data_IF_573025288555
#
_entry.id   IF_573025288555
#
_cell.length_a   1.000
_cell.length_b   1.000
_cell.length_c   1.000
_cell.angle_alpha   90.00
_cell.angle_beta   90.00
_cell.angle_gamma   90.00
#
_symmetry.space_group_name_H-M   'P 1'
#
loop_
_entity.id
_entity.type
_entity.pdbx_description
1 polymer ?
#
# COMPACT_ATOMS: atom_id res chain seq x y z
N UNK A 1 -20.83 -14.23 11.29
CA UNK A 1 -19.58 -13.38 10.12
C UNK A 1 -20.42 -12.23 9.18
N UNK A 2 -20.10 -10.98 9.16
CA UNK A 2 -20.73 -10.33 8.55
C UNK A 2 -19.81 -9.55 7.66
N UNK A 3 -20.15 -8.64 6.82
CA UNK A 3 -19.32 -8.33 5.56
C UNK A 3 -18.16 -7.51 5.52
N UNK A 4 -17.43 -7.44 7.03
CA UNK A 4 -16.12 -7.21 7.84
C UNK A 4 -16.04 -5.70 7.66
N UNK A 5 -17.40 -5.29 7.99
CA UNK A 5 -17.41 -3.74 8.72
C UNK A 5 -18.00 -3.63 10.28
N UNK A 6 -17.29 -3.34 11.16
CA UNK A 6 -18.07 -3.18 12.55
C UNK A 6 -17.12 -3.61 13.43
N UNK A 7 -17.55 -3.58 14.79
CA UNK A 7 -16.58 -4.22 16.26
C UNK A 7 -16.25 -5.98 15.78
N UNK A 8 -16.44 -6.86 14.86
CA UNK A 8 -16.28 -8.26 14.76
C UNK A 8 -15.18 -8.14 13.89
N UNK A 9 -13.79 -7.79 14.61
CA UNK A 9 -12.53 -7.72 14.37
C UNK A 9 -11.46 -8.64 15.52
N UNK A 10 -11.94 -8.66 16.38
CA UNK A 10 -11.75 -9.80 17.60
C UNK A 10 -12.96 -9.95 18.49
N UNK A 11 -12.46 -11.06 19.29
CA UNK A 11 -13.52 -12.22 19.72
C UNK A 11 -14.20 -11.62 21.27
N UNK A 12 -14.27 -9.66 21.41
CA UNK A 12 -14.92 -9.80 22.82
C UNK A 12 -16.45 -8.94 21.68
N UNK A 13 -17.29 -9.68 21.25
CA UNK A 13 -18.52 -9.39 21.16
C UNK A 13 -19.53 -9.11 22.09
N UNK A 14 -20.07 -8.38 22.43
CA UNK A 14 -21.42 -8.18 23.09
C UNK A 14 -22.56 -7.93 22.71
N UNK A 15 -23.08 -9.06 22.59
CA UNK A 15 -24.62 -9.39 21.65
C UNK A 15 -24.57 -9.40 20.62
N UNK A 16 -24.41 -10.57 19.88
CA UNK A 16 -24.76 -10.72 18.45
C UNK A 16 -26.05 -11.78 18.31
N UNK A 17 -27.44 -11.55 18.43
CA UNK A 17 -28.50 -12.11 18.44
C UNK A 17 -28.98 -13.08 17.17
N UNK A 18 -28.44 -12.50 16.43
CA UNK A 18 -28.20 -13.08 14.85
C UNK A 18 -27.14 -14.75 14.80
N UNK A 19 -26.19 -14.69 15.39
CA UNK A 19 -25.46 -15.60 15.53
C UNK A 19 -25.00 -16.68 17.08
N UNK A 20 -26.24 -16.50 18.10
CA UNK A 20 -26.18 -16.90 19.32
C UNK A 20 -25.89 -18.37 19.13
N UNK A 21 -26.08 -19.03 18.27
CA UNK A 21 -26.66 -20.43 17.85
C UNK A 21 -25.42 -21.28 17.20
N UNK A 22 -24.60 -20.47 16.25
CA UNK A 22 -23.75 -20.89 15.76
C UNK A 22 -22.22 -21.25 16.11
N UNK A 23 -21.76 -22.54 16.56
CA UNK A 23 -20.38 -22.71 16.84
C UNK A 23 -19.84 -23.57 16.30
N UNK A 24 -18.44 -22.23 15.68
CA UNK A 24 -17.49 -22.43 15.01
C UNK A 24 -16.55 -23.55 15.71
N UNK A 25 -15.57 -24.49 15.30
CA UNK A 25 -14.58 -24.98 15.70
C UNK A 25 -13.74 -24.83 14.68
N UNK A 26 -12.53 -24.14 14.44
CA UNK A 26 -11.10 -23.83 13.74
C UNK A 26 -10.11 -24.82 13.83
N UNK A 27 -9.68 -26.16 13.44
CA UNK A 27 -8.83 -26.28 13.11
C UNK A 27 -7.82 -25.06 12.35
N UNK A 28 -7.14 -24.29 12.78
CA UNK A 28 -6.08 -23.71 11.88
C UNK A 28 -5.08 -24.54 11.41
N UNK A 29 -5.35 -25.25 10.53
CA UNK A 29 -4.33 -25.91 9.25
C UNK A 29 -3.87 -24.46 8.21
N UNK A 30 -3.16 -23.89 8.65
CA UNK A 30 -2.31 -22.77 8.33
C UNK A 30 -1.55 -23.24 6.54
N UNK A 31 -2.38 -23.69 5.82
CA UNK A 31 -2.12 -23.47 4.05
C UNK A 31 -1.33 -22.65 3.62
N UNK A 32 -0.17 -22.24 3.70
CA UNK A 32 0.67 -21.37 2.84
C UNK A 32 0.28 -21.62 1.36
N UNK A 33 -0.39 -21.30 0.50
CA UNK A 33 -0.49 -21.11 -1.05
C UNK A 33 0.61 -20.45 -1.58
N UNK A 34 2.24 -20.41 -2.08
CA UNK A 34 3.06 -19.86 -2.59
C UNK A 34 2.73 -19.50 -3.72
N UNK A 35 2.59 -18.61 -4.01
CA UNK A 35 2.43 -17.75 -5.06
C UNK A 35 3.18 -18.44 -6.60
N UNK A 36 2.57 -18.47 -8.25
CA UNK A 36 3.06 -19.26 -8.89
C UNK A 36 4.33 -18.34 -9.52
N UNK A 37 4.74 -17.04 -9.36
CA UNK A 37 5.72 -16.08 -9.69
C UNK A 37 6.74 -16.54 -8.45
N UNK A 38 6.70 -16.72 -7.39
CA UNK A 38 7.43 -17.51 -6.15
C UNK A 38 8.02 -18.80 -6.20
N UNK A 39 7.05 -19.52 -6.93
CA UNK A 39 7.69 -21.11 -7.51
C UNK A 39 8.73 -20.95 -8.76
N UNK A 40 8.54 -19.93 -9.42
CA UNK A 40 9.38 -19.71 -10.86
C UNK A 40 10.94 -19.51 -10.19
N UNK A 41 10.90 -18.46 -9.04
CA UNK A 41 11.63 -17.56 -8.37
C UNK A 41 12.67 -18.80 -8.08
N UNK A 42 12.09 -19.77 -7.38
CA UNK A 42 12.28 -20.78 -6.18
C UNK A 42 13.21 -21.78 -6.90
N UNK A 43 12.84 -22.15 -8.39
CA UNK A 43 13.61 -23.32 -9.16
C UNK A 43 14.26 -22.40 -10.06
N UNK A 44 14.27 -21.11 -10.69
CA UNK A 44 15.28 -20.66 -11.58
C UNK A 44 16.14 -20.44 -10.91
N UNK A 45 15.96 -20.09 -9.56
CA UNK A 45 17.12 -18.89 -8.72
C UNK A 45 17.28 -18.91 -7.70
N UNK A 46 17.35 -20.29 -7.24
CA UNK A 46 17.58 -20.97 -6.25
C UNK A 46 19.07 -20.64 -5.45
N UNK A 47 20.18 -20.64 -6.19
CA UNK A 47 21.06 -19.78 -6.02
C UNK A 47 21.58 -17.97 -5.55
N UNK A 48 20.76 -17.35 -5.55
CA UNK A 48 20.32 -16.36 -5.59
C UNK A 48 20.13 -16.12 -4.08
N UNK A 49 19.47 -16.74 -3.51
CA UNK A 49 18.86 -16.92 -1.85
C UNK A 49 20.35 -17.14 -0.95
N UNK A 50 21.58 -17.09 -1.30
CA UNK A 50 22.98 -16.93 -0.77
C UNK A 50 23.41 -15.67 -0.79
N UNK A 51 23.69 -14.76 0.19
CA UNK A 51 24.13 -13.26 0.52
C UNK A 51 25.81 -13.41 -0.65
N UNK A 52 26.36 -14.81 -0.44
CA UNK A 52 27.82 -14.38 -1.05
C UNK A 52 27.58 -14.83 -2.40
N UNK A 53 26.52 -15.12 -3.20
CA UNK A 53 26.31 -14.59 -4.79
C UNK A 53 25.89 -13.24 -4.95
N UNK A 54 25.04 -12.46 -4.18
CA UNK A 54 24.78 -11.41 -4.06
C UNK A 54 24.08 -10.86 -5.58
N UNK A 55 23.83 -11.68 -6.59
CA UNK A 55 22.99 -11.35 -7.69
C UNK A 55 21.39 -10.75 -7.53
N UNK A 56 21.63 -10.14 -7.83
CA UNK A 56 19.57 -9.92 -8.17
C UNK A 56 18.70 -10.48 -9.16
N UNK A 57 17.71 -11.31 -9.14
CA UNK A 57 17.05 -11.78 -9.71
C UNK A 57 16.42 -10.99 -10.71
N UNK A 58 16.63 -11.16 -12.03
CA UNK A 58 16.17 -10.71 -13.25
C UNK A 58 14.93 -11.53 -13.97
N UNK A 59 13.85 -11.31 -13.31
CA UNK A 59 12.79 -11.76 -13.84
C UNK A 59 12.69 -11.07 -15.90
N UNK A 60 12.07 -12.43 -16.11
CA UNK A 60 11.99 -12.29 -18.04
C UNK A 60 10.91 -11.97 -18.08
N UNK A 61 10.66 -11.56 -19.08
CA UNK A 61 9.19 -11.67 -19.97
C UNK A 61 8.38 -13.04 -19.26
N UNK A 62 8.68 -13.83 -20.05
CA UNK A 62 8.85 -15.56 -19.84
C UNK A 62 8.18 -16.02 -18.09
N UNK A 63 8.90 -15.24 -17.45
CA UNK A 63 8.55 -15.73 -16.27
C UNK A 63 7.57 -15.26 -16.06
N UNK A 64 7.08 -13.84 -15.50
CA UNK A 64 6.06 -13.15 -16.00
C UNK A 64 4.80 -13.76 -16.57
N UNK A 65 4.91 -14.25 -17.99
CA UNK A 65 3.88 -14.94 -18.82
C UNK A 65 3.46 -16.28 -18.26
N UNK A 66 4.61 -16.89 -17.70
CA UNK A 66 4.33 -18.36 -16.91
C UNK A 66 3.34 -18.47 -15.63
N UNK A 67 3.74 -17.39 -15.03
CA UNK A 67 3.36 -17.35 -13.65
C UNK A 67 2.02 -16.46 -13.78
N UNK A 68 1.36 -15.62 -14.81
CA UNK A 68 0.22 -15.09 -14.84
C UNK A 68 -1.03 -16.19 -14.82
N UNK A 69 -2.23 -15.85 -14.06
CA UNK A 69 -3.15 -16.61 -13.56
C UNK A 69 -4.45 -16.11 -14.55
N UNK A 70 -4.19 -14.85 -14.91
CA UNK A 70 -5.67 -14.08 -15.59
C UNK A 70 -5.29 -13.49 -16.74
N UNK A 71 -6.23 -13.69 -17.69
CA UNK A 71 -6.32 -13.24 -19.38
C UNK A 71 -7.00 -11.64 -19.13
N UNK A 72 -8.03 -11.61 -18.46
CA UNK A 72 -8.63 -10.44 -18.71
C UNK A 72 -8.00 -8.73 -18.35
N UNK A 73 -7.00 -8.17 -19.70
CA UNK A 73 -6.95 -7.21 -19.30
C UNK A 73 -7.92 -6.18 -18.34
N UNK A 74 -7.37 -5.68 -17.32
CA UNK A 74 -7.45 -5.09 -16.13
C UNK A 74 -7.28 -3.51 -16.80
N UNK A 75 -8.53 -2.79 -17.21
CA UNK A 75 -8.24 -1.00 -17.50
C UNK A 75 -7.54 -0.19 -16.64
N UNK A 76 -6.86 0.06 -16.94
CA UNK A 76 -6.08 1.23 -16.22
C UNK A 76 -6.58 2.43 -16.83
N UNK A 77 -6.87 3.28 -15.60
CA UNK A 77 -7.42 4.62 -16.02
C UNK A 77 -6.37 5.76 -15.70
N UNK A 78 -6.56 6.92 -16.24
CA UNK A 78 -5.86 7.71 -16.50
C UNK A 78 -5.36 8.36 -14.86
N UNK A 79 -6.22 7.77 -13.44
CA UNK A 79 -5.91 8.17 -12.35
C UNK A 79 -4.95 7.17 -11.95
N UNK A 80 -4.49 6.82 -12.18
CA UNK A 80 -3.43 5.64 -11.98
C UNK A 80 -1.92 6.40 -11.98
N UNK A 81 -1.14 6.09 -11.25
CA UNK A 81 0.47 6.94 -11.03
C UNK A 81 1.18 5.88 -10.60
N UNK A 82 2.78 6.01 -10.74
CA UNK A 82 3.77 5.19 -9.81
C UNK A 82 4.21 6.20 -8.92
N UNK A 83 4.90 6.27 -7.85
CA UNK A 83 5.54 6.21 -7.16
C UNK A 83 7.00 5.32 -6.38
N UNK A 84 8.04 6.14 -6.09
CA UNK A 84 9.54 5.94 -5.91
C UNK A 84 10.37 7.05 -6.66
N UNK A 85 11.52 5.84 -6.22
CA UNK A 85 13.19 6.71 -6.53
C UNK A 85 13.32 6.36 -8.11
N UNK A 86 13.99 7.23 -8.81
CA UNK A 86 14.75 7.29 -9.94
C UNK A 86 16.19 6.66 -9.71
N UNK A 87 16.73 5.91 -9.69
CA UNK A 87 18.28 5.31 -9.33
C UNK A 87 19.20 5.68 -10.17
N UNK A 88 19.87 6.37 -10.71
CA UNK A 88 21.02 6.62 -11.91
C UNK A 88 22.16 7.05 -11.00
N UNK A 89 23.50 6.73 -11.90
CA UNK A 89 24.43 6.83 -11.69
C UNK A 89 25.11 8.28 -11.98
N UNK A 90 24.43 8.92 -13.37
CA UNK A 90 25.10 10.19 -13.61
C UNK A 90 23.96 10.77 -14.21
N UNK A 91 23.44 11.90 -14.62
CA UNK A 91 22.00 11.97 -15.46
C UNK A 91 22.42 11.64 -16.91
N UNK A 92 23.14 11.99 -17.54
CA UNK A 92 23.12 11.27 -19.25
C UNK A 92 22.41 10.18 -18.80
N UNK A 93 22.58 9.31 -17.91
CA UNK A 93 22.58 7.32 -18.01
C UNK A 93 20.27 7.68 -18.37
N UNK A 94 20.15 8.45 -17.99
CA UNK A 94 18.49 8.54 -17.60
C UNK A 94 17.67 8.46 -19.10
N UNK A 95 18.81 9.59 -20.27
CA UNK A 95 18.46 9.44 -21.54
C UNK A 95 19.00 7.97 -22.41
N UNK A 96 19.51 6.88 -22.09
CA UNK A 96 20.18 6.06 -22.60
C UNK A 96 19.18 5.05 -21.72
N UNK A 97 17.81 5.42 -21.31
CA UNK A 97 17.28 3.84 -20.49
C UNK A 97 18.18 3.67 -19.58
N UNK A 98 19.43 3.93 -18.94
CA UNK A 98 20.41 2.67 -17.93
C UNK A 98 19.84 3.74 -16.52
N UNK A 99 18.71 2.80 -16.29
CA UNK A 99 18.30 3.74 -14.84
C UNK A 99 17.58 2.73 -13.92
N UNK A 100 17.66 2.69 -12.82
CA UNK A 100 16.75 2.02 -11.88
C UNK A 100 15.56 2.29 -11.82
N UNK A 101 14.26 1.92 -11.44
CA UNK A 101 13.19 3.15 -11.48
C UNK A 101 12.94 2.13 -9.52
N UNK A 102 13.36 2.56 -8.56
CA UNK A 102 12.69 1.75 -7.09
C UNK A 102 11.21 2.53 -6.55
N UNK A 103 10.59 1.26 -6.85
CA UNK A 103 9.02 1.48 -6.61
C UNK A 103 8.96 1.40 -4.89
N UNK A 104 7.93 2.47 -4.39
CA UNK A 104 7.15 2.42 -3.08
C UNK A 104 6.38 2.54 -3.12
N UNK A 105 5.02 2.51 -3.77
CA UNK A 105 3.85 1.97 -3.94
C UNK A 105 3.13 0.94 -4.52
N UNK A 106 2.02 0.46 -5.08
CA UNK A 106 1.67 -0.24 -5.53
C UNK A 106 2.12 -0.34 -7.17
N UNK A 107 2.39 -1.16 -7.88
CA UNK A 107 2.88 -1.06 -9.65
C UNK A 107 1.65 -1.20 -10.46
N UNK A 108 0.79 -0.50 -11.37
CA UNK A 108 0.51 0.97 -10.66
C UNK A 108 -0.13 1.03 -9.87
N UNK A 109 -0.12 2.41 -8.55
CA UNK A 109 -1.33 2.81 -7.71
C UNK A 109 -2.18 3.30 -8.58
N UNK A 110 -3.49 3.15 -7.97
CA UNK A 110 -4.98 3.76 -8.36
C UNK A 110 -5.16 4.96 -7.53
N UNK A 111 -6.05 6.05 -8.22
CA UNK A 111 -6.12 6.95 -7.77
C UNK A 111 -5.26 8.39 -7.10
N UNK A 112 -4.60 8.99 -8.29
CA UNK A 112 -3.28 9.71 -7.59
C UNK A 112 -3.42 11.41 -7.02
N UNK A 113 -5.50 11.52 -6.70
CA UNK A 113 -5.72 12.40 -6.09
C UNK A 113 -5.57 12.40 -4.49
N UNK A 114 -5.45 10.95 -3.91
CA UNK A 114 -5.35 10.67 -2.53
C UNK A 114 -3.63 11.23 -2.60
N UNK A 115 -3.15 11.13 -3.61
CA UNK A 115 -1.50 11.63 -2.78
C UNK A 115 -1.59 13.06 -3.36
N UNK A 116 -1.77 13.82 -4.14
CA UNK A 116 -1.75 15.02 -4.68
C UNK A 116 -2.39 16.08 -4.61
N UNK A 117 -4.04 15.45 -4.17
CA UNK A 117 -4.92 16.67 -3.82
C UNK A 117 -4.59 17.78 -3.10
N UNK A 118 -3.57 17.57 -1.71
CA UNK A 118 -3.22 18.39 -1.06
C UNK A 118 -1.84 19.07 -1.55
N UNK A 119 -1.11 19.14 -2.70
CA UNK A 119 -0.25 20.19 -3.62
C UNK A 119 -1.02 21.23 -4.36
N UNK A 120 -2.40 20.76 -4.71
CA UNK A 120 -3.03 22.11 -5.57
C UNK A 120 -3.78 23.08 -4.86
N UNK A 121 -3.39 23.73 -3.93
CA UNK A 121 -4.17 24.62 -3.80
C UNK A 121 -3.39 25.73 -4.42
N UNK A 122 -2.45 25.40 -4.75
CA UNK A 122 -1.31 26.85 -5.63
C UNK A 122 -0.92 26.00 -7.20
N UNK A 123 -1.29 25.23 -7.02
CA UNK A 123 -0.69 24.53 -9.05
C UNK A 123 -2.62 24.03 -9.32
N UNK A 124 -2.43 25.25 -10.39
CA UNK A 124 -4.10 25.07 -11.41
C UNK A 124 -4.02 24.11 -12.16
N UNK A 125 -2.84 23.47 -12.65
CA UNK A 125 -2.75 22.43 -13.69
C UNK A 125 -2.90 21.03 -13.03
N UNK A 126 -2.31 21.54 -11.87
CA UNK A 126 -2.84 19.67 -10.73
C UNK A 126 -3.96 19.93 -10.74
N UNK A 127 -4.83 20.77 -9.88
CA UNK A 127 -6.21 21.09 -9.55
C UNK A 127 -7.02 20.63 -10.53
N UNK A 128 -6.83 21.23 -11.86
CA UNK A 128 -7.65 21.02 -12.86
C UNK A 128 -7.59 19.36 -13.56
N UNK A 129 -6.94 18.56 -13.30
CA UNK A 129 -6.27 17.13 -13.67
C UNK A 129 -7.19 16.38 -12.85
N UNK A 130 -6.75 17.23 -11.32
CA UNK A 130 -7.75 16.40 -10.11
C UNK A 130 -9.28 16.64 -10.48
N UNK A 131 -10.02 17.44 -10.95
CA UNK A 131 -11.14 18.00 -11.61
C UNK A 131 -11.81 16.95 -12.67
N UNK A 132 -11.15 16.75 -13.38
CA UNK A 132 -10.86 15.93 -14.42
C UNK A 132 -11.39 14.44 -14.75
N UNK A 133 -11.01 14.32 -13.63
CA UNK A 133 -10.78 12.83 -13.17
C UNK A 133 -12.54 11.99 -12.51
N UNK A 134 -13.66 13.47 -12.79
CA UNK A 134 -14.68 13.10 -12.15
C UNK A 134 -15.77 13.87 -13.12
N UNK A 135 -16.49 13.04 -13.84
CA UNK A 135 -17.21 13.65 -14.92
C UNK A 135 -19.25 13.87 -13.86
N UNK A 136 -19.96 14.25 -13.23
CA UNK A 136 -21.16 13.82 -12.61
C UNK A 136 -22.22 13.70 -14.27
N UNK A 137 -23.08 12.82 -13.97
CA UNK A 137 -23.77 12.57 -14.99
C UNK A 137 -25.31 12.60 -13.81
N UNK A 138 -26.20 12.26 -14.96
CA UNK A 138 -27.75 12.41 -14.76
C UNK A 138 -28.01 11.42 -13.71
N UNK A 139 -27.16 9.99 -13.81
CA UNK A 139 -27.28 8.78 -12.88
C UNK A 139 -26.43 8.36 -12.74
N UNK A 140 -25.04 9.00 -12.35
CA UNK A 140 -23.82 9.32 -11.45
C UNK A 140 -23.33 10.21 -10.77
N UNK A 141 -22.93 10.58 -9.29
CA UNK A 141 -22.80 11.60 -8.44
C UNK A 141 -21.39 10.73 -7.91
N UNK A 142 -20.02 11.75 -7.99
CA UNK A 142 -19.05 11.94 -7.17
C UNK A 142 -19.20 12.91 -5.84
N UNK A 143 -19.03 11.63 -4.85
CA UNK A 143 -19.54 12.09 -3.44
C UNK A 143 -17.91 12.58 -2.60
N UNK A 144 -17.49 13.30 -2.10
CA UNK A 144 -16.13 13.19 -1.28
C UNK A 144 -16.76 13.25 0.02
N UNK A 145 -15.59 12.24 0.67
CA UNK A 145 -16.48 11.80 1.95
C UNK A 145 -15.50 12.36 2.84
N UNK A 146 -16.02 13.80 3.65
CA UNK A 146 -15.46 14.45 4.88
C UNK A 146 -15.92 13.65 6.03
N UNK A 147 -14.62 13.41 6.56
CA UNK A 147 -13.83 13.22 7.82
C UNK A 147 -12.77 13.86 8.61
N UNK A 148 -13.39 14.52 10.06
CA UNK A 148 -12.38 15.02 10.54
C UNK A 148 -11.71 13.80 11.72
N UNK A 149 -10.48 12.98 11.81
CA UNK A 149 -9.61 12.21 12.55
C UNK A 149 -9.30 13.23 13.42
N UNK A 150 -9.18 12.84 14.84
CA UNK A 150 -8.37 13.40 16.07
C UNK A 150 -6.93 14.16 15.40
N UNK A 151 -6.93 15.36 16.01
CA UNK A 151 -6.06 16.66 15.96
C UNK A 151 -4.73 16.25 15.38
N UNK A 152 -4.23 14.91 14.80
CA UNK A 152 -2.67 15.19 14.34
C UNK A 152 -2.63 14.73 13.31
N UNK A 153 -4.07 14.81 12.09
CA UNK A 153 -3.36 14.59 10.98
C UNK A 153 -3.96 15.61 10.30
N UNK A 154 -4.01 16.84 10.53
CA UNK A 154 -4.89 17.82 9.91
C UNK A 154 -4.01 18.34 8.89
N UNK A 155 -2.77 18.45 8.89
CA UNK A 155 -2.33 18.67 7.40
C UNK A 155 -2.04 17.60 6.24
N UNK A 156 -2.49 15.91 6.54
CA UNK A 156 -2.89 14.94 5.97
C UNK A 156 -4.40 15.40 4.82
N UNK A 157 -4.86 15.72 6.02
CA UNK A 157 -6.71 15.86 5.21
C UNK A 157 -6.60 17.49 4.61
N UNK A 158 -5.71 18.13 4.32
CA UNK A 158 -5.59 19.29 3.80
C UNK A 158 -6.13 19.24 1.88
N UNK A 159 -6.93 19.80 1.57
CA UNK A 159 -7.17 19.56 0.17
C UNK A 159 -7.95 20.95 -0.07
N UNK A 160 -7.75 21.58 -2.05
CA UNK A 160 -9.39 22.29 -2.59
C UNK A 160 -10.04 21.24 -2.15
N UNK A 161 -11.41 22.21 -2.57
CA UNK A 161 -12.88 21.62 -2.58
C UNK A 161 -13.15 21.34 -3.97
N UNK A 162 -12.72 20.25 -4.72
CA UNK A 162 -13.15 19.40 -5.97
C UNK A 162 -14.52 19.23 -6.09
N UNK A 163 -15.42 18.28 -5.76
CA UNK A 163 -16.58 17.94 -5.55
C UNK A 163 -18.16 19.04 -5.16
N UNK A 164 -18.96 18.92 -6.21
CA UNK A 164 -20.31 19.73 -5.16
C UNK A 164 -21.13 18.63 -4.29
N UNK A 165 -20.78 17.24 -4.56
CA UNK A 165 -21.26 16.61 -3.57
C UNK A 165 -20.32 16.36 -2.23
N UNK A 166 -21.15 16.30 -1.24
CA UNK A 166 -20.11 15.76 0.09
C UNK A 166 -20.80 14.68 0.83
N UNK A 167 -20.22 13.88 1.37
CA UNK A 167 -21.00 12.76 2.33
C UNK A 167 -20.42 13.25 4.06
N UNK A 168 -20.74 14.02 4.39
CA UNK A 168 -20.17 14.70 5.91
C UNK A 168 -20.54 13.56 6.94
N UNK A 169 -19.61 13.26 8.09
CA UNK A 169 -19.73 12.42 8.99
C UNK A 169 -18.32 12.51 10.08
N UNK A 170 -19.36 13.23 11.29
CA UNK A 170 -18.76 14.27 12.20
C UNK A 170 -18.02 15.00 12.26
N UNK A 171 -17.75 16.03 10.96
CA UNK A 171 -17.59 17.02 10.47
C UNK A 171 -18.74 17.91 9.85
N UNK A 172 -18.41 18.85 9.59
CA UNK A 172 -18.81 19.63 8.71
C UNK A 172 -18.42 19.81 7.76
N UNK A 173 -19.63 20.54 6.31
CA UNK A 173 -19.01 21.26 5.13
C UNK A 173 -19.25 22.43 5.19
N UNK A 174 -18.85 23.37 3.76
CA UNK A 174 -18.84 24.13 3.49
C UNK A 174 -20.08 24.71 2.93
N UNK A 175 -21.09 25.79 3.17
CA UNK A 175 -22.48 25.96 2.88
C UNK A 175 -22.76 25.97 1.51
N UNK A 176 -21.93 25.79 0.58
CA UNK A 176 -22.10 26.08 -0.97
C UNK A 176 -22.18 24.71 -1.45
N UNK A 177 -22.42 23.59 -0.55
CA UNK A 177 -21.93 22.29 -1.19
C UNK A 177 -23.32 21.53 -1.13
N UNK A 178 -23.55 20.46 -1.57
CA UNK A 178 -24.66 19.76 -1.82
C UNK A 178 -24.21 18.39 -0.76
N UNK A 179 -25.07 18.47 0.63
CA UNK A 179 -25.12 17.30 1.92
C UNK A 179 -25.47 16.28 1.16
N UNK A 180 -24.56 14.95 1.27
CA UNK A 180 -25.42 13.69 1.07
C UNK A 180 -25.25 13.34 2.71
N UNK A 181 -26.58 13.20 3.51
CA UNK A 181 -26.87 12.65 4.65
C UNK A 181 -26.15 10.75 5.02
N UNK A 182 -25.29 10.38 5.86
CA UNK A 182 -25.64 9.01 5.27
C UNK A 182 -26.94 8.03 5.66
N UNK A 183 -27.69 8.63 6.35
CA UNK A 183 -29.21 7.98 6.22
C UNK A 183 -30.31 8.19 4.91
N UNK A 184 -29.47 8.92 3.54
CA UNK A 184 -29.63 8.97 2.40
C UNK A 184 -29.44 7.94 1.78
N UNK A 185 -28.02 7.38 2.04
CA UNK A 185 -27.27 6.10 1.22
C UNK A 185 -27.90 5.57 1.31
N UNK A 186 -28.21 4.63 0.23
CA UNK A 186 -28.90 2.98 0.15
C UNK A 186 -27.65 2.09 -0.63
N UNK A 187 -27.37 0.96 0.10
CA UNK A 187 -26.60 -0.12 0.01
C UNK A 187 -27.54 -0.81 -1.52
N UNK A 188 -26.64 -1.82 -2.50
CA UNK A 188 -27.28 -2.71 -3.07
C UNK A 188 -26.22 -3.59 -3.62
N UNK A 189 -26.37 -4.52 -3.83
CA UNK A 189 -25.47 -5.52 -4.79
C UNK A 189 -26.35 -5.83 -6.12
N UNK A 190 -26.26 -5.76 -7.19
CA UNK A 190 -26.39 -5.89 -8.71
C UNK A 190 -25.19 -6.41 -9.17
N UNK A 191 -25.59 -7.36 -10.10
CA UNK A 191 -24.03 -7.88 -10.94
C UNK A 191 -22.91 -8.26 -10.03
N UNK A 192 -23.31 -8.83 -8.76
CA UNK A 192 -21.72 -8.66 -8.11
C UNK A 192 -21.46 -7.26 -7.99
N UNK A 193 -21.64 -6.40 -8.01
CA UNK A 193 -21.24 -4.54 -8.19
C UNK A 193 -22.25 -4.13 -6.78
N UNK A 194 -21.29 -3.83 -6.16
CA UNK A 194 -21.82 -2.90 -4.97
C UNK A 194 -22.04 -1.67 -5.72
N UNK A 195 -23.65 -1.32 -5.69
CA UNK A 195 -23.66 0.02 -5.98
C UNK A 195 -24.44 0.79 -4.57
N UNK A 196 -24.14 2.33 -4.78
CA UNK A 196 -24.59 2.99 -3.70
C UNK A 196 -25.58 4.54 -4.20
N UNK A 197 -26.42 4.33 -3.37
CA UNK A 197 -27.34 5.30 -3.97
C UNK A 197 -28.00 6.01 -3.17
N UNK A 198 -28.12 7.88 -3.60
CA UNK A 198 -28.91 8.61 -2.42
C UNK A 198 -29.88 8.07 -3.05
N UNK A 199 -31.01 8.32 -1.73
CA UNK A 199 -32.85 8.33 -1.95
C UNK A 199 -33.40 9.60 -1.94
N UNK A 200 -32.91 11.03 -2.00
CA UNK A 200 -33.06 11.47 -2.31
C UNK A 200 -33.17 12.50 -3.47
N UNK A 201 -31.93 11.81 -3.94
CA UNK A 201 -31.66 12.31 -5.55
C UNK A 201 -31.84 11.60 -6.78
N UNK A 202 -32.25 10.30 -6.08
CA UNK A 202 -32.07 8.97 -6.89
C UNK A 202 -31.03 8.78 -7.71
N UNK A 203 -29.36 8.87 -7.60
CA UNK A 203 -28.31 8.87 -8.29
C UNK A 203 -27.71 7.75 -7.50
N UNK A 204 -27.09 6.71 -8.45
CA UNK A 204 -25.98 6.54 -8.14
C UNK A 204 -24.62 7.06 -7.30
N UNK A 205 -23.83 6.49 -6.08
CA UNK A 205 -22.93 7.67 -5.38
C UNK A 205 -21.35 6.60 -5.58
N UNK A 206 -20.38 7.87 -6.13
CA UNK A 206 -19.42 7.09 -6.43
C UNK A 206 -18.45 8.00 -5.18
N UNK A 207 -18.61 7.36 -3.87
CA UNK A 207 -17.45 8.31 -2.86
C UNK A 207 -16.32 7.92 -3.55
N UNK A 208 -15.80 8.97 -2.85
CA UNK A 208 -13.99 9.47 -3.25
C UNK A 208 -13.74 9.90 -1.71
N UNK A 209 -12.35 9.70 -1.20
CA UNK A 209 -11.29 10.23 -0.59
C UNK A 209 -10.11 10.66 -1.38
N UNK A 210 -10.52 11.85 -1.66
CA UNK A 210 -8.68 12.83 -2.06
C UNK A 210 -7.54 13.19 -0.85
N UNK A 211 -7.67 12.44 0.01
CA UNK A 211 -6.25 12.69 1.00
C UNK A 211 -5.59 11.63 0.90
N UNK A 212 -4.55 11.59 1.88
CA UNK A 212 -3.82 10.33 2.01
C UNK A 212 -3.72 10.17 3.14
N UNK A 213 -5.11 9.92 3.39
CA UNK A 213 -5.33 9.75 5.09
C UNK A 213 -5.61 7.67 4.86
N UNK A 214 -4.87 7.13 5.57
CA UNK A 214 -5.30 5.78 5.54
C UNK A 214 -6.86 5.20 6.69
N UNK A 215 -7.46 5.47 5.89
CA UNK A 215 -9.30 5.32 6.46
C UNK A 215 -8.59 3.58 7.14
N UNK A 216 -8.28 2.77 7.23
CA UNK A 216 -7.78 1.28 7.78
C UNK A 216 -7.63 1.14 9.13
N UNK A 217 -6.77 2.51 9.53
CA UNK A 217 -6.46 2.98 10.94
C UNK A 217 -7.50 4.04 11.67
N UNK A 218 -7.96 3.21 12.54
CA UNK A 218 -8.51 3.92 13.71
C UNK A 218 -9.74 4.99 13.63
N UNK A 219 -10.49 4.21 12.37
CA UNK A 219 -11.45 4.51 11.70
C UNK A 219 -13.10 3.98 11.85
N UNK A 220 -14.25 4.71 12.04
CA UNK A 220 -15.46 4.53 12.05
C UNK A 220 -15.47 3.38 10.71
N UNK A 221 -16.46 2.42 10.90
CA UNK A 221 -16.65 1.06 10.16
C UNK A 221 -17.33 1.48 8.82
N UNK A 222 -18.21 2.93 8.93
CA UNK A 222 -18.60 3.32 7.81
C UNK A 222 -17.73 4.03 6.72
N UNK A 223 -16.93 5.01 7.09
CA UNK A 223 -15.67 5.28 6.46
C UNK A 223 -14.71 4.32 5.94
N UNK A 224 -14.49 3.50 6.45
CA UNK A 224 -13.88 2.28 5.88
C UNK A 224 -14.20 1.73 4.90
N UNK A 225 -16.11 1.64 4.59
CA UNK A 225 -16.35 1.44 3.79
C UNK A 225 -16.84 1.87 2.77
N UNK A 226 -16.95 2.90 2.49
CA UNK A 226 -16.65 4.21 1.65
C UNK A 226 -15.70 4.35 0.94
N UNK A 227 -14.72 4.08 1.83
CA UNK A 227 -13.41 4.16 1.21
C UNK A 227 -12.83 2.93 0.85
N UNK A 228 -13.43 1.71 1.33
CA UNK A 228 -12.97 0.43 0.47
C UNK A 228 -14.08 0.40 -1.21
N UNK A 229 -14.92 0.97 -0.63
CA UNK A 229 -15.83 0.78 -2.08
C UNK A 229 -15.71 1.79 -3.23
N UNK A 230 -14.62 3.08 -2.96
CA UNK A 230 -14.26 3.70 -4.02
C UNK A 230 -12.99 3.03 -4.77
N UNK A 231 -12.36 1.78 -4.20
CA UNK A 231 -11.26 0.61 -4.85
C UNK A 231 -11.81 -0.59 -5.63
N UNK A 232 -13.39 -0.58 -5.71
CA UNK A 232 -14.28 -1.42 -6.39
C UNK A 232 -14.24 -1.78 -7.51
N UNK A 233 -13.88 -2.79 -8.01
CA UNK A 233 -13.22 -3.05 -9.56
C UNK A 233 -12.31 -2.21 -10.18
N UNK A 234 -11.44 -1.48 -9.31
CA UNK A 234 -10.43 -0.82 -9.66
C UNK A 234 -9.10 -2.08 -8.91
N UNK A 235 -7.87 -1.66 -10.31
CA UNK A 235 -6.61 -2.26 -9.91
C UNK A 235 -6.35 -1.83 -8.63
N UNK A 236 -5.68 -2.90 -7.62
CA UNK A 236 -4.32 -2.06 -6.87
C UNK A 236 -3.59 -2.21 -6.93
N UNK A 237 -3.13 -2.23 -8.05
CA UNK A 237 -1.55 -2.54 -8.75
C UNK A 237 -1.01 -4.17 -8.26
N UNK A 238 0.57 -4.43 -8.51
CA UNK A 238 1.21 -5.22 -8.07
C UNK A 238 2.22 -4.95 -6.57
N UNK A 239 2.17 -5.78 -5.83
CA UNK A 239 3.65 -5.84 -4.82
C UNK A 239 4.38 -6.82 -4.67
N UNK A 240 5.20 -6.71 -4.77
CA UNK A 240 5.77 -8.45 -4.75
C UNK A 240 5.70 -8.58 -3.12
N UNK A 241 5.23 -9.71 -3.36
CA UNK A 241 5.54 -10.91 -1.46
C UNK A 241 5.96 -11.92 -1.64
N UNK A 242 6.51 -11.66 -0.58
CA UNK A 242 7.86 -13.35 -0.33
C UNK A 242 7.16 -14.25 0.20
N UNK A 243 5.85 -14.03 0.53
CA UNK A 243 5.15 -14.95 1.48
C UNK A 243 5.50 -15.90 2.47
N UNK A 244 5.33 -17.06 2.29
CA UNK A 244 6.07 -17.84 2.83
C UNK A 244 7.91 -17.89 3.41
N UNK A 245 8.47 -17.02 2.40
CA UNK A 245 9.55 -16.83 2.73
C UNK A 245 10.21 -15.38 3.28
N UNK A 246 9.39 -14.68 3.73
CA UNK A 246 9.57 -13.85 4.58
C UNK A 246 10.11 -13.57 5.57
N UNK A 247 10.51 -14.58 6.26
CA UNK A 247 11.09 -14.79 7.35
C UNK A 247 12.71 -15.34 6.93
N UNK A 248 13.43 -15.30 5.70
CA UNK A 248 14.78 -16.00 5.51
C UNK A 248 15.60 -14.77 5.54
N UNK A 249 16.42 -15.13 6.04
CA UNK A 249 17.60 -14.10 6.61
C UNK A 249 18.33 -13.26 5.49
N UNK A 250 18.06 -13.78 3.98
CA UNK A 250 18.64 -13.20 2.82
C UNK A 250 17.59 -13.20 1.91
N UNK A 251 17.16 -12.30 1.25
CA UNK A 251 16.26 -11.85 0.41
C UNK A 251 17.01 -11.44 -0.73
N UNK A 252 17.32 -12.03 -2.05
CA UNK A 252 17.97 -11.26 -2.91
C UNK A 252 16.77 -10.17 -3.44
N UNK A 253 17.81 -9.31 -4.33
CA UNK A 253 16.72 -8.01 -5.25
C UNK A 253 16.17 -8.68 -6.36
N UNK A 254 14.75 -8.38 -6.40
CA UNK A 254 13.91 -8.90 -7.94
C UNK A 254 13.78 -7.76 -8.85
N UNK A 255 13.91 -7.57 -9.30
CA UNK A 255 14.15 -7.00 -11.11
C UNK A 255 13.15 -7.24 -11.87
N UNK A 256 12.04 -6.62 -12.69
CA UNK A 256 12.04 -6.61 -13.96
C UNK A 256 12.01 -5.18 -14.82
N UNK A 257 12.92 -6.06 -15.73
CA UNK A 257 13.27 -4.95 -16.92
C UNK A 257 14.58 -3.79 -16.08
N UNK A 258 13.58 -2.28 -15.85
CA UNK A 258 14.37 -1.31 -14.94
C UNK A 258 13.80 -1.50 -13.43
N UNK A 259 12.61 -1.56 -13.31
CA UNK A 259 12.06 -1.62 -12.12
C UNK A 259 12.45 -2.62 -11.04
N UNK A 260 12.74 -2.05 -9.78
CA UNK A 260 13.18 -2.48 -8.59
C UNK A 260 11.46 -3.41 -8.16
N UNK A 261 11.60 -4.76 -8.28
CA UNK A 261 10.04 -5.19 -7.83
C UNK A 261 10.01 -5.47 -6.35
N UNK A 262 11.91 -5.67 -5.57
CA UNK A 262 11.87 -5.85 -4.00
C UNK A 262 13.43 -5.69 -3.93
N UNK A 263 14.07 -4.67 -3.08
CA UNK A 263 15.08 -4.55 -2.64
C UNK A 263 15.85 -6.23 -2.04
N UNK A 264 17.13 -6.15 -1.96
CA UNK A 264 17.51 -7.20 -1.24
C UNK A 264 17.56 -6.92 0.05
N UNK A 265 17.47 -7.70 1.29
CA UNK A 265 16.93 -7.75 2.60
C UNK A 265 17.65 -8.67 3.10
N UNK A 266 18.16 -8.37 4.56
CA UNK A 266 18.92 -8.99 5.52
C UNK A 266 18.45 -8.69 6.73
N UNK A 267 17.48 -10.10 7.51
CA UNK A 267 17.90 -10.29 8.84
C UNK A 267 18.96 -10.41 9.40
N UNK A 268 18.82 -9.39 10.62
CA UNK A 268 19.99 -9.72 11.09
C UNK A 268 19.35 -9.56 12.89
N UNK A 269 19.79 -10.72 13.46
CA UNK A 269 18.94 -11.07 14.15
C UNK A 269 19.16 -10.66 15.87
N UNK A 270 18.43 -10.91 16.54
CA UNK A 270 18.74 -10.30 18.24
C UNK A 270 19.59 -10.39 18.99
N UNK A 271 20.73 -10.05 19.07
CA UNK A 271 22.16 -10.54 19.42
C UNK A 271 22.78 -9.48 20.41
N UNK A 272 23.14 -9.47 21.70
CA UNK A 272 24.39 -8.88 22.52
C UNK A 272 25.98 -8.53 21.68
N UNK A 273 25.82 -8.11 20.40
CA UNK A 273 26.89 -7.36 19.98
C UNK A 273 27.61 -6.29 20.43
N UNK A 274 28.91 -6.72 20.33
CA UNK A 274 29.95 -5.50 20.94
C UNK A 274 30.01 -5.65 18.86
N UNK A 275 30.70 -3.90 18.86
CA UNK A 275 30.91 -3.09 17.97
C UNK A 275 31.38 -4.06 16.94
N UNK A 276 33.00 -4.15 17.20
CA UNK A 276 33.62 -5.56 16.40
C UNK A 276 33.08 -6.59 15.99
N UNK A 277 32.09 -7.25 16.56
CA UNK A 277 31.55 -8.45 16.21
C UNK A 277 30.41 -8.24 15.13
N UNK A 278 29.90 -6.78 15.73
CA UNK A 278 28.79 -6.44 14.03
C UNK A 278 29.37 -6.48 13.47
N UNK A 279 30.81 -5.29 12.92
CA UNK A 279 31.28 -5.08 12.13
C UNK A 279 31.23 -6.37 11.16
N UNK A 280 32.05 -7.08 11.59
CA UNK A 280 32.30 -8.58 11.68
C UNK A 280 31.61 -9.33 10.60
N UNK A 281 30.37 -9.82 11.22
CA UNK A 281 28.97 -10.38 11.07
C UNK A 281 28.63 -9.39 10.57
N UNK A 282 28.23 -8.08 9.81
CA UNK A 282 27.75 -7.20 8.74
C UNK A 282 28.58 -7.70 7.23
N UNK A 283 30.14 -7.81 7.49
CA UNK A 283 30.98 -8.50 6.57
C UNK A 283 30.80 -9.50 6.13
N UNK A 284 30.50 -10.74 6.79
CA UNK A 284 30.35 -12.24 6.69
C UNK A 284 29.03 -12.35 5.81
N UNK A 285 28.10 -11.73 5.92
CA UNK A 285 26.93 -11.54 5.68
C UNK A 285 26.31 -10.83 4.24
N UNK A 286 28.11 -10.40 3.86
CA UNK A 286 27.76 -9.41 2.59
C UNK A 286 26.64 -8.08 2.53
N UNK A 287 26.52 -7.47 3.33
CA UNK A 287 25.84 -6.34 3.66
C UNK A 287 26.79 -5.30 3.71
N UNK A 288 25.99 -4.37 2.78
CA UNK A 288 26.47 -3.32 1.86
C UNK A 288 27.04 -2.07 2.84
N UNK A 289 28.16 -1.22 2.85
CA UNK A 289 28.40 -0.48 3.89
C UNK A 289 27.60 0.58 3.88
N UNK A 290 26.75 0.67 2.93
CA UNK A 290 25.02 1.68 2.76
C UNK A 290 23.89 1.00 3.49
N UNK A 291 23.09 0.85 3.82
CA UNK A 291 21.95 0.00 4.03
C UNK A 291 20.81 0.90 5.03
N UNK A 292 19.75 0.53 4.82
CA UNK A 292 18.64 1.45 5.47
C UNK A 292 17.64 0.44 6.29
N UNK A 293 17.66 0.93 7.75
CA UNK A 293 16.74 0.44 8.14
C UNK A 293 15.38 1.02 8.25
N UNK A 294 14.02 0.42 7.77
CA UNK A 294 12.57 1.12 7.57
C UNK A 294 12.06 0.63 8.76
N UNK A 295 11.17 1.79 9.42
CA UNK A 295 10.10 1.56 10.18
C UNK A 295 8.92 2.04 9.53
N UNK A 296 8.02 1.43 9.51
CA UNK A 296 6.99 2.04 8.68
C UNK A 296 7.59 2.93 7.66
N UNK A 297 7.33 4.68 7.55
CA UNK A 297 7.37 5.49 6.47
C UNK A 297 8.70 5.89 6.64
N UNK A 298 9.58 5.30 7.75
CA UNK A 298 10.75 6.29 8.13
C UNK A 298 11.68 5.42 7.12
N UNK A 299 12.59 5.87 6.80
CA UNK A 299 13.81 5.37 6.84
C UNK A 299 14.96 5.85 6.78
N UNK A 300 15.86 4.97 7.67
CA UNK A 300 17.04 5.51 8.00
C UNK A 300 18.19 4.83 7.82
N UNK A 301 19.39 5.78 7.11
CA UNK A 301 20.33 5.39 6.15
C UNK A 301 21.59 5.08 7.08
N UNK A 302 22.01 3.82 6.76
CA UNK A 302 23.04 3.35 7.87
C UNK A 302 24.41 3.36 6.56
N UNK A 303 25.57 4.01 7.79
CA UNK A 303 26.93 4.07 7.27
C UNK A 303 27.66 2.88 8.16
N UNK A 304 27.71 1.68 7.53
CA UNK A 304 28.70 0.18 8.66
C UNK A 304 29.94 0.57 8.87
N UNK A 305 30.45 1.67 8.34
CA UNK A 305 31.87 1.75 8.76
C UNK A 305 31.59 3.09 9.80
N UNK A 306 30.61 3.75 9.87
CA UNK A 306 30.39 4.74 11.05
C UNK A 306 30.01 4.06 12.37
N UNK A 307 30.72 4.60 13.17
CA UNK A 307 30.51 3.48 14.60
C UNK A 307 29.27 4.46 15.67
N UNK A 308 28.64 5.71 15.27
CA UNK A 308 27.56 5.96 15.66
C UNK A 308 25.80 4.91 14.70
N UNK A 309 26.40 4.54 13.47
CA UNK A 309 25.60 3.98 12.73
C UNK A 309 25.41 2.85 13.95
N UNK A 310 26.39 1.69 13.92
CA UNK A 310 26.71 0.99 14.76
C UNK A 310 26.53 0.75 15.59
N UNK A 311 26.71 1.78 17.00
CA UNK A 311 25.87 2.05 18.02
C UNK A 311 24.00 1.77 17.63
N UNK A 312 23.82 3.00 16.94
CA UNK A 312 22.15 3.05 16.94
C UNK A 312 21.58 1.60 16.42
N UNK A 313 22.73 0.40 15.59
CA UNK A 313 22.07 -0.67 14.99
C UNK A 313 22.15 -1.61 16.22
N UNK A 314 23.18 -1.71 16.89
CA UNK A 314 22.99 -2.27 18.12
C UNK A 314 22.57 -2.35 19.52
N UNK A 315 22.06 -0.96 19.78
CA UNK A 315 20.88 -0.78 20.70
C UNK A 315 19.61 -0.68 20.10
N UNK A 316 19.30 -1.42 18.75
CA UNK A 316 17.76 -1.89 18.16
C UNK A 316 17.89 -3.43 18.40
N UNK A 317 18.84 -3.62 17.97
CA UNK A 317 18.93 -4.92 18.22
C UNK A 317 19.38 -6.03 19.46
N UNK A 318 19.48 -4.94 20.61
CA UNK A 318 19.29 -5.48 21.95
C UNK A 318 18.01 -5.89 22.19
N UNK A 319 16.76 -5.03 21.44
CA UNK A 319 15.18 -5.39 21.44
C UNK A 319 14.72 -6.18 20.41
N UNK A 320 15.13 -5.96 19.33
CA UNK A 320 14.58 -7.21 18.33
C UNK A 320 15.23 -7.37 17.61
N UNK A 321 15.09 -8.29 16.42
CA UNK A 321 15.59 -8.71 15.15
C UNK A 321 15.30 -7.22 14.15
N UNK A 322 16.70 -7.27 13.50
CA UNK A 322 16.56 -5.96 12.54
C UNK A 322 16.40 -6.28 11.20
N UNK A 323 15.66 -5.32 10.24
CA UNK A 323 15.69 -5.79 8.78
C UNK A 323 16.65 -5.09 8.36
N UNK A 324 17.67 -5.03 7.37
CA UNK A 324 18.36 -4.17 6.68
C UNK A 324 17.96 -4.38 5.03
N UNK A 325 18.04 -3.61 4.64
CA UNK A 325 17.75 -3.16 2.79
C UNK A 325 19.04 -2.67 2.45
#
# INVERSE_FOLDING_TARGET
>A
MGIGYGLQISGNVEETPLLQDIFFSYKSNETYEISPILKTVLSKYSDCFSANNGKSIQLTKEDIDQSSTSQSATEMHDSYYLFGNILVNNEENINENNFRFFNKASLPAPNFNTVLSRFSYHDEVLRSKIEMLQTDSDDVIYAEVINSSNDRVGNVLLRPNFYQYEIPYISDTKEDKTKININDILVSIRNNEIILRSKSLNKRIKPVMSTAYNYHIDQLSIIRFLGDVQYYNVYRGFRWDWGALSDNNYLPRIEYKEIILSEARWKVIKNRYSIAKLKTYLQENKIPKYCNIKELDNVLLLDTENEISIQLLISKLNKQDVILY
#
